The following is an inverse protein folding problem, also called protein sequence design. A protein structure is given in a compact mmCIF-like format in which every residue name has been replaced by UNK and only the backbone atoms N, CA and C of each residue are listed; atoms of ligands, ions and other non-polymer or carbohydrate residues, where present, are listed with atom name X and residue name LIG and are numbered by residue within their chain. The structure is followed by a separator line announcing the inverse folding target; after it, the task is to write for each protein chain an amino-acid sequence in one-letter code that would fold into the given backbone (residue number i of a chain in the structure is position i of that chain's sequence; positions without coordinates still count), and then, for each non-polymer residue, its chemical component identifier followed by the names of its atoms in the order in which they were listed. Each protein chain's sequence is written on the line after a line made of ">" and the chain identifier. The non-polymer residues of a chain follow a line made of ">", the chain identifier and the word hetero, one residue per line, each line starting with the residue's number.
data_IF_281661619879
#
_entry.id   IF_281661619879
#
_cell.length_a   1.000
_cell.length_b   1.000
_cell.length_c   1.000
_cell.angle_alpha   90.00
_cell.angle_beta   90.00
_cell.angle_gamma   90.00
#
_symmetry.space_group_name_H-M   'P 1'
#
loop_
_entity.id
_entity.type
_entity.pdbx_description
1 polymer ?
#
# COMPACT_ATOMS: atom_id res chain seq x y z
N UNK A 1 18.36 2.23 -8.55
CA UNK A 1 18.72 0.47 -7.74
C UNK A 1 18.31 1.25 -6.45
N UNK A 2 17.00 0.74 -6.30
CA UNK A 2 16.41 1.41 -4.85
C UNK A 2 16.20 -0.06 -4.11
N UNK A 3 16.30 -0.09 -2.68
CA UNK A 3 15.87 -0.87 -1.80
C UNK A 3 14.54 -1.12 -2.11
N UNK A 4 13.86 -2.09 -1.81
CA UNK A 4 12.70 -2.44 -1.46
C UNK A 4 12.27 -2.67 -0.39
N UNK A 5 11.35 -2.55 0.45
CA UNK A 5 10.65 -2.58 1.98
C UNK A 5 9.21 -2.90 1.95
N UNK A 6 8.86 -3.99 2.26
CA UNK A 6 7.12 -4.41 2.20
C UNK A 6 7.21 -4.20 4.07
N UNK A 7 5.62 -3.61 3.84
CA UNK A 7 5.53 -2.96 4.85
C UNK A 7 5.06 -4.45 5.74
N UNK A 8 4.50 -5.14 4.90
CA UNK A 8 3.53 -6.58 5.94
C UNK A 8 5.24 -7.51 6.28
N UNK A 9 5.97 -7.72 4.98
CA UNK A 9 7.25 -8.51 5.77
C UNK A 9 7.76 -8.10 7.09
N UNK A 10 8.19 -6.39 7.15
CA UNK A 10 8.93 -5.99 8.34
C UNK A 10 7.56 -6.38 9.50
N UNK A 11 6.31 -6.36 9.32
CA UNK A 11 5.29 -6.79 10.26
C UNK A 11 5.76 -8.13 11.35
N UNK A 12 5.75 -8.96 9.61
CA UNK A 12 6.08 -10.39 10.02
C UNK A 12 6.93 -10.73 11.40
N UNK A 13 8.37 -10.16 10.61
CA UNK A 13 9.73 -10.21 10.98
C UNK A 13 9.43 -9.78 12.30
N UNK A 14 8.68 -8.69 13.16
CA UNK A 14 8.37 -7.62 14.43
C UNK A 14 7.82 -8.64 15.28
N UNK A 15 6.52 -9.31 14.57
CA UNK A 15 5.03 -9.28 15.36
C UNK A 15 4.61 -10.84 15.05
N UNK A 16 5.31 -11.26 14.14
CA UNK A 16 5.04 -12.92 13.50
C UNK A 16 3.66 -12.74 12.29
N UNK A 17 2.91 -13.51 12.36
CA UNK A 17 1.91 -13.79 11.29
C UNK A 17 0.81 -12.60 11.32
N UNK A 18 0.43 -12.12 10.41
CA UNK A 18 -0.51 -10.77 10.72
C UNK A 18 -2.11 -11.24 11.33
N UNK A 19 -2.50 -12.54 10.11
CA UNK A 19 -3.90 -13.21 11.08
C UNK A 19 -4.05 -13.53 12.09
N UNK A 20 -2.81 -14.53 13.02
CA UNK A 20 -2.84 -14.14 14.52
C UNK A 20 -2.38 -13.22 15.41
N UNK A 21 -2.05 -11.93 14.51
CA UNK A 21 -2.11 -10.92 15.56
C UNK A 21 -3.58 -10.33 15.73
N UNK A 22 -3.87 -10.41 14.55
CA UNK A 22 -5.72 -9.50 14.13
C UNK A 22 -6.50 -10.13 15.41
N UNK A 23 -6.26 -11.85 14.96
CA UNK A 23 -7.05 -12.64 16.09
C UNK A 23 -6.93 -12.36 17.27
N UNK A 24 -5.18 -12.53 17.74
CA UNK A 24 -5.30 -11.82 19.29
C UNK A 24 -5.57 -10.72 19.76
N UNK A 25 -5.07 -9.56 18.79
CA UNK A 25 -5.11 -8.63 19.88
C UNK A 25 -5.91 -7.43 18.62
N UNK A 26 -6.70 -8.03 17.72
CA UNK A 26 -7.82 -6.29 16.99
C UNK A 26 -6.77 -5.52 15.87
N UNK A 27 -8.21 -5.07 15.09
CA UNK A 27 -7.36 -4.49 13.67
C UNK A 27 -6.84 -3.13 13.95
N UNK A 28 -7.71 -2.21 15.44
CA UNK A 28 -6.61 -1.02 15.87
C UNK A 28 -4.95 -1.07 16.63
N UNK A 29 -5.24 -2.34 17.02
CA UNK A 29 -3.50 -2.29 17.53
C UNK A 29 -2.81 -2.91 16.50
N UNK A 30 -3.13 -3.55 15.21
CA UNK A 30 -2.24 -3.83 14.38
C UNK A 30 -2.08 -2.45 13.29
N UNK A 31 -3.28 -1.73 13.11
CA UNK A 31 -2.87 -0.57 12.31
C UNK A 31 -2.39 0.32 13.20
N UNK A 32 -1.92 0.44 14.77
CA UNK A 32 -1.30 1.02 15.55
C UNK A 32 0.57 0.69 15.07
N UNK A 33 0.82 -1.33 15.29
CA UNK A 33 1.99 -1.36 14.66
C UNK A 33 2.59 -0.95 13.51
N UNK A 34 1.40 -0.66 12.61
CA UNK A 34 1.69 -0.63 10.57
C UNK A 34 2.35 1.01 11.01
N UNK A 35 1.70 1.42 11.34
CA UNK A 35 1.85 2.89 11.48
C UNK A 35 3.17 3.26 12.32
N UNK A 36 3.46 2.23 13.14
CA UNK A 36 5.04 2.60 13.69
C UNK A 36 6.31 2.52 12.66
N UNK A 37 5.75 0.99 12.22
CA UNK A 37 6.59 0.58 11.06
C UNK A 37 6.74 1.67 9.84
N UNK A 38 5.64 2.23 9.68
CA UNK A 38 5.92 3.27 8.47
C UNK A 38 6.31 4.14 8.66
N UNK A 39 6.23 4.88 10.31
CA UNK A 39 6.93 6.30 10.46
C UNK A 39 8.71 6.03 10.63
N UNK A 40 8.79 5.26 11.11
CA UNK A 40 10.76 4.56 10.93
C UNK A 40 10.90 4.81 9.88
N UNK A 41 10.33 3.94 8.86
CA UNK A 41 10.95 3.67 7.20
C UNK A 41 10.98 4.94 6.73
N UNK A 42 9.65 5.64 6.62
CA UNK A 42 9.66 7.04 6.34
C UNK A 42 11.07 8.07 6.15
N UNK A 43 11.47 7.61 7.50
CA UNK A 43 12.45 8.65 7.78
C UNK A 43 13.79 8.59 6.50
N UNK A 44 13.72 7.25 6.18
CA UNK A 44 14.94 6.68 5.28
C UNK A 44 14.41 7.02 3.68
N UNK A 45 16.29 7.72 3.43
CA UNK A 45 16.13 7.75 1.16
C UNK A 45 16.48 6.75 0.56
N UNK A 46 15.36 7.26 -0.47
CA UNK A 46 16.18 6.18 -1.59
C UNK A 46 15.50 4.52 -1.56
N UNK A 47 14.63 4.75 -0.71
CA UNK A 47 13.76 3.51 -0.86
C UNK A 47 12.29 3.41 -1.64
N UNK A 48 11.88 2.09 -2.19
CA UNK A 48 10.56 1.99 -2.43
C UNK A 48 9.89 1.38 -1.43
N UNK A 49 8.76 1.47 -1.08
CA UNK A 49 8.06 1.29 0.00
C UNK A 49 6.87 0.76 -0.16
N UNK A 50 6.85 -0.67 -0.40
CA UNK A 50 5.65 -1.09 -0.92
C UNK A 50 4.67 -1.53 0.41
N UNK A 51 3.00 -1.07 0.52
CA UNK A 51 2.55 -0.93 1.42
C UNK A 51 1.43 -1.70 0.61
N UNK A 52 0.59 -1.86 1.91
CA UNK A 52 -0.69 -2.50 1.91
C UNK A 52 -1.52 -2.04 1.53
N UNK A 53 -3.52 -2.56 1.63
CA UNK A 53 -4.44 -1.26 0.95
C UNK A 53 -4.95 -0.68 2.22
N UNK A 54 -4.76 -1.24 3.32
CA UNK A 54 -5.37 -0.68 4.32
C UNK A 54 -4.61 0.53 5.25
N UNK A 55 -3.45 1.07 4.88
CA UNK A 55 -2.67 1.68 4.93
C UNK A 55 -3.56 3.24 5.15
N UNK A 56 -4.26 3.89 4.10
CA UNK A 56 -5.17 4.89 4.48
C UNK A 56 -5.88 4.98 5.18
N UNK A 57 -6.34 4.00 6.02
CA UNK A 57 -7.34 4.16 6.46
C UNK A 57 -6.93 4.70 8.22
N UNK A 58 -5.23 5.00 8.35
CA UNK A 58 -4.78 5.85 9.54
C UNK A 58 -4.75 7.03 8.44
N UNK A 59 -4.60 8.24 9.06
CA UNK A 59 -4.30 9.70 8.13
C UNK A 59 -3.08 9.89 8.92
N UNK A 60 -2.58 9.78 9.90
CA UNK A 60 -1.19 9.70 10.07
C UNK A 60 -0.10 9.36 9.61
N UNK A 61 -0.64 8.30 8.69
CA UNK A 61 0.33 7.20 7.34
C UNK A 61 0.42 8.26 6.25
N UNK A 62 -0.45 9.23 6.48
CA UNK A 62 -0.33 10.22 5.00
C UNK A 62 1.07 11.20 5.43
N UNK A 63 0.60 11.25 6.49
CA UNK A 63 2.26 12.70 7.02
C UNK A 63 2.98 12.11 6.85
N UNK A 64 3.65 10.95 6.86
CA UNK A 64 4.39 10.07 7.48
C UNK A 64 5.37 9.83 6.32
N UNK A 65 4.18 9.43 5.18
CA UNK A 65 4.72 9.14 4.01
C UNK A 65 4.78 10.36 2.78
N UNK A 66 4.07 11.24 2.80
CA UNK A 66 4.29 12.41 2.53
C UNK A 66 5.21 13.13 2.28
N UNK A 67 5.55 13.28 4.10
CA UNK A 67 7.15 14.78 3.82
C UNK A 67 8.07 13.89 3.13
N UNK A 68 8.14 12.32 2.67
CA UNK A 68 9.11 12.76 2.05
C UNK A 68 9.37 11.27 1.25
N UNK A 69 8.20 11.30 -0.09
CA UNK A 69 7.63 10.58 -0.98
C UNK A 69 6.99 10.48 -1.66
N UNK A 70 7.18 10.07 -3.02
CA UNK A 70 5.87 10.30 -4.23
C UNK A 70 5.42 9.59 -3.57
N UNK A 71 4.17 8.82 -3.56
CA UNK A 71 2.88 8.52 -3.35
C UNK A 71 1.93 7.73 -4.77
N UNK A 72 2.68 6.47 -5.23
CA UNK A 72 1.84 5.98 -6.25
C UNK A 72 0.06 4.86 -5.80
N UNK A 73 -0.51 5.37 -6.41
CA UNK A 73 -1.78 4.11 -6.44
C UNK A 73 -1.33 3.54 -7.30
N UNK A 74 -1.29 2.02 -6.87
CA UNK A 74 -1.77 0.78 -8.31
C UNK A 74 -2.73 0.55 -8.08
N UNK A 75 -3.27 0.61 -9.50
CA UNK A 75 -4.65 0.05 -9.45
C UNK A 75 -5.19 -1.34 -10.54
N UNK A 76 -5.98 -1.96 -10.19
CA UNK A 76 -6.70 -3.37 -10.69
C UNK A 76 -7.39 -3.31 -10.66
N UNK A 77 -8.06 -3.76 -11.61
CA UNK A 77 -9.49 -4.28 -12.33
C UNK A 77 -9.78 -5.17 -11.26
N UNK A 78 -10.99 -4.99 -10.59
CA UNK A 78 -11.31 -5.95 -9.81
C UNK A 78 -11.51 -7.15 -10.21
N UNK A 79 -12.37 -7.17 -11.56
CA UNK A 79 -12.29 -8.78 -11.92
C UNK A 79 -11.32 -9.40 -12.27
N UNK A 80 -10.12 -8.90 -13.12
CA UNK A 80 -9.15 -9.60 -12.77
C UNK A 80 -8.70 -10.25 -11.50
N UNK A 81 -8.74 -9.55 -10.17
CA UNK A 81 -8.43 -10.24 -9.10
C UNK A 81 -9.35 -11.46 -8.75
N UNK A 82 -10.45 -11.53 -9.39
CA UNK A 82 -11.50 -13.06 -8.93
C UNK A 82 -10.98 -13.91 -10.24
N UNK A 83 -10.41 -13.77 -11.57
CA UNK A 83 -9.69 -14.48 -12.45
C UNK A 83 -8.16 -15.16 -11.36
N UNK A 84 -7.68 -14.92 -10.19
CA UNK A 84 -6.94 -15.38 -9.88
C UNK A 84 -7.25 -16.31 -8.87
N UNK A 85 -8.05 -16.86 -8.67
CA UNK A 85 -8.92 -17.97 -7.98
C UNK A 85 -9.32 -17.63 -6.63
N UNK A 86 -9.86 -16.43 -6.62
CA UNK A 86 -10.40 -15.74 -5.29
C UNK A 86 -12.08 -16.69 -5.24
N UNK A 87 -12.24 -16.80 -3.95
CA UNK A 87 -13.65 -16.68 -3.79
C UNK A 87 -14.70 -15.51 -4.00
N UNK A 88 -16.37 -16.14 -4.31
CA UNK A 88 -16.65 -14.82 -5.09
C UNK A 88 -16.83 -14.10 -3.21
N UNK A 89 -17.39 -14.84 -2.39
CA UNK A 89 -17.43 -14.05 -0.49
C UNK A 89 -16.18 -12.78 -0.34
N UNK A 90 -14.94 -13.55 -0.96
CA UNK A 90 -14.16 -12.60 -1.11
C UNK A 90 -13.62 -11.43 -2.15
N UNK A 91 -14.26 -11.44 -2.83
CA UNK A 91 -14.57 -10.93 -4.20
C UNK A 91 -15.90 -9.46 -3.69
N UNK A 92 -16.53 -9.66 -2.75
CA UNK A 92 -17.77 -9.11 -2.41
C UNK A 92 -17.39 -8.40 -1.33
N UNK A 93 -16.37 -8.97 -0.41
CA UNK A 93 -14.92 -7.87 0.52
C UNK A 93 -14.60 -7.14 0.09
N UNK A 94 -13.86 -7.32 -0.82
CA UNK A 94 -13.04 -6.67 -2.10
C UNK A 94 -13.70 -5.40 -2.23
N UNK A 95 -14.87 -5.58 -3.19
CA UNK A 95 -15.66 -4.63 -3.52
C UNK A 95 -16.42 -3.34 -2.55
N UNK A 96 -16.75 -4.17 -1.26
CA UNK A 96 -16.70 -3.37 -0.27
C UNK A 96 -15.42 -2.49 0.26
N UNK A 97 -14.40 -3.02 0.61
CA UNK A 97 -13.37 -2.26 0.87
C UNK A 97 -12.75 -1.50 -0.03
N UNK A 98 -12.65 -1.43 -1.47
CA UNK A 98 -12.59 -0.20 -2.31
C UNK A 98 -13.72 0.42 -2.16
N UNK A 99 -14.77 0.36 -2.22
CA UNK A 99 -15.89 1.79 -2.00
C UNK A 99 -15.76 2.08 -0.91
N UNK A 100 -15.07 1.51 0.50
CA UNK A 100 -14.59 2.51 1.57
C UNK A 100 -13.17 3.07 1.36
N UNK A 101 -12.59 2.77 1.04
CA UNK A 101 -11.14 3.57 0.48
C UNK A 101 -10.86 4.01 -0.52
N UNK A 102 -11.77 4.24 -1.40
CA UNK A 102 -11.16 4.79 -2.90
C UNK A 102 -11.15 6.14 -2.66
N UNK A 103 -11.83 6.98 -1.89
CA UNK A 103 -11.16 8.30 -1.39
C UNK A 103 -9.99 8.64 -0.59
N UNK A 104 -9.62 8.00 0.04
CA UNK A 104 -8.54 7.42 0.78
C UNK A 104 -7.34 7.73 -0.15
N UNK A 105 -7.75 6.47 -0.95
CA UNK A 105 -6.70 6.25 -1.63
C UNK A 105 -6.14 7.53 -2.78
N UNK A 106 -7.35 8.32 -3.22
CA UNK A 106 -7.04 9.57 -4.22
C UNK A 106 -6.68 10.89 -2.84
N UNK A 107 -6.90 10.67 -2.35
CA UNK A 107 -6.89 11.52 -0.81
C UNK A 107 -4.64 11.39 -0.88
N UNK A 108 -4.05 9.90 -0.87
CA UNK A 108 -2.69 9.83 0.09
C UNK A 108 -1.98 9.67 -1.73
N UNK A 109 -2.75 9.56 -3.02
CA UNK A 109 -1.43 9.27 -4.08
C UNK A 109 -1.62 10.83 -4.94
N UNK A 110 -0.56 11.00 -5.36
CA UNK A 110 0.25 11.77 -6.02
C UNK A 110 -0.18 11.45 -7.77
N UNK A 111 -0.12 9.91 -7.78
CA UNK A 111 -0.31 9.65 -9.42
C UNK A 111 -0.96 8.07 -9.03
N UNK A 112 -1.87 7.68 -10.53
CA UNK A 112 -2.51 7.06 -10.52
C UNK A 112 -1.54 5.61 -11.33
N UNK A 113 -1.44 4.43 -11.40
CA UNK A 113 -0.82 3.25 -12.26
C UNK A 113 -1.69 2.55 -12.41
N UNK A 114 -2.34 1.88 -13.62
CA UNK A 114 -2.84 0.43 -13.77
C UNK A 114 -2.06 -0.51 -13.86
N UNK A 115 -2.26 -1.52 -13.20
CA UNK A 115 -1.51 -2.86 -13.46
C UNK A 115 -2.20 -3.92 -14.29
N UNK A 116 -1.86 -3.51 -15.21
CA UNK A 116 -2.62 -4.49 -16.44
C UNK A 116 -1.43 -5.47 -16.68
N UNK A 117 0.12 -4.89 -16.66
CA UNK A 117 0.91 -5.95 -17.28
C UNK A 117 2.27 -5.61 -15.83
N UNK A 118 2.95 -6.69 -15.44
CA UNK A 118 3.66 -5.78 -14.15
C UNK A 118 4.94 -5.00 -14.89
N UNK A 119 5.20 -5.17 -16.03
CA UNK A 119 6.47 -5.00 -16.65
C UNK A 119 6.14 -3.47 -16.67
N UNK A 120 4.96 -3.34 -17.77
CA UNK A 120 4.61 -2.10 -18.32
C UNK A 120 4.09 -0.56 -17.03
N UNK A 121 4.11 -1.59 -16.02
CA UNK A 121 3.35 -0.92 -14.71
C UNK A 121 4.66 -0.30 -14.09
N UNK A 122 5.66 -1.10 -13.93
CA UNK A 122 7.15 -0.50 -13.57
C UNK A 122 7.73 0.25 -13.82
N UNK A 123 7.37 0.15 -15.11
CA UNK A 123 8.07 1.59 -16.22
C UNK A 123 7.85 2.66 -16.23
N UNK A 124 5.76 2.48 -15.87
CA UNK A 124 5.59 3.87 -15.95
C UNK A 124 5.71 4.17 -14.74
N UNK A 125 5.96 3.55 -13.71
CA UNK A 125 6.15 4.34 -12.08
C UNK A 125 7.40 4.85 -12.47
N UNK A 126 8.12 4.04 -12.59
CA UNK A 126 9.59 4.88 -12.83
C UNK A 126 9.71 6.26 -13.91
N UNK A 127 8.73 6.30 -14.75
CA UNK A 127 8.98 7.40 -15.81
C UNK A 127 8.22 8.29 -14.79
N UNK A 128 6.97 8.45 -14.38
CA UNK A 128 6.75 9.42 -13.90
C UNK A 128 7.12 9.72 -12.63
N UNK A 129 7.62 8.92 -11.56
CA UNK A 129 8.65 8.94 -10.51
C UNK A 129 9.60 10.10 -11.56
N UNK A 130 10.30 9.95 -11.90
CA UNK A 130 11.17 11.03 -12.56
C UNK A 130 11.07 12.42 -13.38
N UNK A 131 9.35 12.17 -13.91
CA UNK A 131 9.04 13.34 -14.28
C UNK A 131 8.48 14.60 -12.72
N UNK A 132 8.07 13.78 -12.24
CA UNK A 132 7.71 14.60 -11.09
C UNK A 132 8.97 15.20 -10.16
N UNK A 133 10.19 14.70 -9.97
CA UNK A 133 11.12 15.07 -9.01
C UNK A 133 12.24 16.01 -9.74
N UNK A 134 11.66 16.26 -11.30
CA UNK A 134 12.07 17.22 -12.47
C UNK A 134 11.62 18.23 -12.39
N UNK A 135 10.20 18.53 -12.01
CA UNK A 135 9.88 19.63 -12.28
C UNK A 135 9.78 20.65 -10.91
#
# INVERSE_FOLDING_TARGET
>A
NRKIFDIDEEFVKKYGNIEDFFNKYGEDEFRKKESQIIKEISKSNSLIISCGGGVVEKDINYYYLKGNSLIVNVRRDLEKLEIDGRPLSKKYNLDFLYEKRKDLYDKFKDFDVYNKNLNVCAKEIEEKFYENINN
#
